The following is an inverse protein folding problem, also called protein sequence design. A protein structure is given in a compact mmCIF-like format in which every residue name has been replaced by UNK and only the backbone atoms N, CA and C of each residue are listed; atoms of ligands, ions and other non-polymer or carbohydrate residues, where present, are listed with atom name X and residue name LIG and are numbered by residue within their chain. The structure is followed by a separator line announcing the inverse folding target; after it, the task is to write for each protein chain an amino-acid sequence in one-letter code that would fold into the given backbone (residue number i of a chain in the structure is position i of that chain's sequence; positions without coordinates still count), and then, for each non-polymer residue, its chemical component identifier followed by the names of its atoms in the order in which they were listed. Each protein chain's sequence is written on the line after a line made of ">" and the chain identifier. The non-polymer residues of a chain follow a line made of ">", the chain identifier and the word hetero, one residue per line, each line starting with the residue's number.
data_IF_625105028038
#
_entry.id   IF_625105028038
#
_cell.length_a   1.000
_cell.length_b   1.000
_cell.length_c   1.000
_cell.angle_alpha   90.00
_cell.angle_beta   90.00
_cell.angle_gamma   90.00
#
_symmetry.space_group_name_H-M   'P 1'
#
loop_
_entity.id
_entity.type
_entity.pdbx_description
1 polymer ?
#
# COMPACT_ATOMS: atom_id res chain seq x y z
N UNK A 1 -33.69 37.35 -33.50
CA UNK A 1 -33.92 35.75 -33.08
C UNK A 1 -33.41 34.89 -32.04
N UNK A 2 -33.57 35.61 -31.19
CA UNK A 2 -34.85 33.96 -29.75
C UNK A 2 -33.90 33.23 -29.54
N UNK A 3 -33.65 32.67 -27.92
CA UNK A 3 -34.28 32.56 -27.59
C UNK A 3 -34.14 32.48 -25.99
N UNK A 4 -34.89 32.21 -24.82
CA UNK A 4 -34.94 32.59 -23.07
C UNK A 4 -34.72 31.37 -23.07
N UNK A 5 -33.80 31.58 -21.66
CA UNK A 5 -33.46 30.41 -20.88
C UNK A 5 -34.48 30.29 -20.07
N UNK A 6 -36.03 29.58 -20.43
CA UNK A 6 -36.98 29.31 -20.08
C UNK A 6 -36.32 28.00 -18.15
N UNK A 7 -35.95 28.41 -17.26
CA UNK A 7 -35.82 27.45 -16.29
C UNK A 7 -37.36 27.56 -15.55
N UNK A 8 -37.85 26.19 -15.83
CA UNK A 8 -38.81 25.94 -15.62
C UNK A 8 -38.81 25.02 -14.45
N UNK A 9 -38.66 25.64 -13.00
CA UNK A 9 -38.95 24.51 -12.00
C UNK A 9 -40.25 24.38 -11.35
N UNK A 10 -41.11 23.42 -11.55
CA UNK A 10 -42.27 23.22 -11.31
C UNK A 10 -42.24 23.14 -9.70
N UNK A 11 -42.83 23.77 -8.39
CA UNK A 11 -42.93 23.83 -7.38
C UNK A 11 -43.70 22.20 -7.01
N UNK A 12 -43.14 21.83 -6.93
CA UNK A 12 -43.44 20.37 -5.72
C UNK A 12 -43.04 20.88 -4.09
N UNK A 13 -43.64 21.76 -3.13
CA UNK A 13 -43.89 21.59 -2.34
C UNK A 13 -44.26 20.10 -1.63
N UNK A 14 -43.51 19.59 -0.82
CA UNK A 14 -44.19 18.15 0.18
C UNK A 14 -43.39 16.65 -0.11
N UNK A 15 -42.45 16.92 -0.66
CA UNK A 15 -41.58 15.58 -0.62
C UNK A 15 -40.27 15.39 -1.17
N UNK A 16 -39.40 15.92 0.06
CA UNK A 16 -37.68 15.75 -0.25
C UNK A 16 -37.60 13.75 -0.50
N UNK A 17 -37.52 13.56 -1.82
CA UNK A 17 -36.48 12.45 -1.79
C UNK A 17 -35.68 12.43 -1.21
N UNK A 18 -35.34 10.92 0.11
CA UNK A 18 -34.02 10.48 0.71
C UNK A 18 -32.87 10.56 -0.08
N UNK A 19 -33.33 10.38 -1.37
CA UNK A 19 -31.83 10.88 -2.31
C UNK A 19 -31.41 12.18 -2.71
N UNK A 20 -31.95 12.59 -2.01
CA UNK A 20 -31.60 14.54 -2.20
C UNK A 20 -30.39 14.23 -0.82
N UNK A 21 -30.78 13.74 -0.01
CA UNK A 21 -29.38 14.00 1.39
C UNK A 21 -28.48 12.93 0.94
N UNK A 22 -28.77 11.69 0.38
CA UNK A 22 -27.54 10.73 -0.18
C UNK A 22 -26.55 11.24 -0.99
N UNK A 23 -27.20 12.43 -1.74
CA UNK A 23 -26.40 13.40 -2.91
C UNK A 23 -25.41 13.60 -2.59
N UNK A 24 -25.92 14.81 -1.20
CA UNK A 24 -24.87 15.59 -0.31
C UNK A 24 -24.13 14.88 0.74
N UNK A 25 -24.30 13.60 1.18
CA UNK A 25 -22.93 13.14 1.87
C UNK A 25 -21.75 12.69 0.97
N UNK A 26 -22.24 12.51 -0.41
CA UNK A 26 -20.81 12.20 -1.06
C UNK A 26 -19.33 12.50 -0.90
N UNK A 27 -19.87 14.30 0.08
CA UNK A 27 -18.42 15.23 0.24
C UNK A 27 -18.48 15.47 1.68
N UNK A 28 -19.59 14.98 2.49
CA UNK A 28 -19.36 15.09 4.26
C UNK A 28 -18.92 14.08 4.56
N UNK A 29 -17.66 14.21 5.24
CA UNK A 29 -17.51 13.30 5.88
C UNK A 29 -18.48 13.09 6.89
N UNK A 30 -19.42 12.06 7.18
CA UNK A 30 -20.26 11.64 8.55
C UNK A 30 -19.29 10.87 9.32
N UNK A 31 -19.28 11.57 10.67
CA UNK A 31 -18.88 10.91 11.70
C UNK A 31 -19.47 9.41 11.70
N UNK A 32 -18.05 8.88 11.70
CA UNK A 32 -18.24 7.43 11.45
C UNK A 32 -17.88 6.84 10.29
N UNK A 33 -17.83 7.02 9.40
CA UNK A 33 -17.40 6.46 7.77
C UNK A 33 -16.00 6.66 7.98
N UNK A 34 -15.12 6.90 8.46
CA UNK A 34 -13.75 6.98 8.86
C UNK A 34 -13.43 5.14 9.49
N UNK A 35 -14.26 4.84 10.73
CA UNK A 35 -14.67 3.58 11.33
C UNK A 35 -14.82 2.35 10.06
N UNK A 36 -15.65 2.73 9.13
CA UNK A 36 -16.72 2.15 8.32
C UNK A 36 -15.47 1.69 7.21
N UNK A 37 -14.97 2.86 6.49
CA UNK A 37 -13.83 2.71 5.74
C UNK A 37 -12.21 1.83 5.96
N UNK A 38 -11.74 2.44 7.59
CA UNK A 38 -11.27 1.80 8.10
C UNK A 38 -11.19 -0.22 8.10
N UNK A 39 -12.61 -0.21 8.63
CA UNK A 39 -13.13 -1.81 8.98
C UNK A 39 -12.93 -2.87 7.68
N UNK A 40 -13.32 -1.98 6.29
CA UNK A 40 -13.61 -2.76 4.79
C UNK A 40 -12.15 -2.94 4.47
N UNK A 41 -11.43 -1.58 4.63
CA UNK A 41 -9.83 -1.87 4.11
C UNK A 41 -9.54 -2.67 4.97
N UNK A 42 -9.18 -3.05 6.33
CA UNK A 42 -8.66 -4.06 7.37
C UNK A 42 -9.16 -5.81 6.63
N UNK A 43 -10.16 -5.43 6.52
CA UNK A 43 -10.95 -6.86 5.82
C UNK A 43 -10.68 -7.33 4.48
N UNK A 44 -10.29 -6.14 3.30
CA UNK A 44 -9.98 -6.43 1.93
C UNK A 44 -8.64 -6.93 2.19
N UNK A 45 -7.82 -6.17 3.06
CA UNK A 45 -6.61 -6.28 3.52
C UNK A 45 -6.14 -7.86 3.62
N UNK A 46 -6.64 -8.24 4.73
CA UNK A 46 -7.05 -9.34 5.64
C UNK A 46 -7.04 -10.88 4.20
N UNK A 47 -8.06 -10.47 3.80
CA UNK A 47 -8.32 -11.29 2.35
C UNK A 47 -7.69 -11.65 1.35
N UNK A 48 -6.94 -10.71 1.21
CA UNK A 48 -5.69 -10.27 -0.11
C UNK A 48 -4.38 -10.78 0.48
N UNK A 49 -3.96 -10.64 2.03
CA UNK A 49 -2.89 -11.09 3.32
C UNK A 49 -3.15 -13.25 2.95
N UNK A 50 -4.35 -13.32 3.02
CA UNK A 50 -4.65 -14.85 3.55
C UNK A 50 -4.96 -15.42 1.83
N UNK A 51 -4.63 -14.53 0.89
CA UNK A 51 -4.90 -15.30 -0.44
C UNK A 51 -3.80 -15.64 -0.94
N UNK A 52 -2.67 -14.52 -0.88
CA UNK A 52 -1.36 -14.70 -0.64
C UNK A 52 -0.68 -15.49 -0.04
N UNK A 53 -0.69 -15.89 1.00
CA UNK A 53 -0.41 -16.78 2.18
C UNK A 53 -0.85 -18.35 1.58
N UNK A 54 -2.02 -18.30 1.07
CA UNK A 54 -2.32 -19.70 0.01
C UNK A 54 -1.32 -19.93 -1.08
N UNK A 55 -0.98 -18.83 -1.69
CA UNK A 55 -0.06 -18.87 -2.54
C UNK A 55 1.61 -19.03 -2.16
N UNK A 56 2.18 -18.47 -1.39
CA UNK A 56 3.17 -17.88 -0.71
C UNK A 56 4.53 -19.23 -1.03
N UNK A 57 3.48 -19.91 -0.84
CA UNK A 57 4.90 -21.62 -1.10
C UNK A 57 5.52 -21.73 -3.06
N UNK A 58 4.71 -20.69 -3.91
CA UNK A 58 4.66 -21.19 -5.36
C UNK A 58 5.78 -19.96 -5.91
N UNK A 59 5.27 -18.81 -5.20
CA UNK A 59 5.93 -17.35 -6.05
C UNK A 59 7.05 -16.90 -4.92
N UNK A 60 7.98 -16.54 -6.14
CA UNK A 60 9.59 -15.59 -5.54
C UNK A 60 8.70 -14.63 -5.42
N UNK A 61 8.87 -13.51 -4.30
CA UNK A 61 8.50 -12.42 -3.74
C UNK A 61 9.27 -11.67 -2.82
N UNK A 62 9.43 -10.17 -2.92
CA UNK A 62 9.92 -9.47 -1.50
C UNK A 62 8.90 -9.51 -0.32
N UNK A 63 7.67 -10.26 -0.58
CA UNK A 63 7.01 -10.03 0.51
C UNK A 63 7.56 -11.40 1.23
N UNK A 64 7.85 -12.37 0.71
CA UNK A 64 8.47 -13.89 1.00
C UNK A 64 9.93 -13.44 1.93
N UNK A 65 10.50 -12.30 1.89
CA UNK A 65 11.52 -11.85 2.44
C UNK A 65 10.62 -11.59 3.68
N UNK A 66 10.07 -10.74 3.90
CA UNK A 66 9.26 -10.44 5.54
C UNK A 66 8.59 -11.92 6.14
N UNK A 67 8.26 -12.79 5.52
CA UNK A 67 8.05 -13.56 6.25
C UNK A 67 9.22 -14.73 6.70
N UNK A 68 10.30 -14.75 6.06
CA UNK A 68 11.61 -15.63 5.88
C UNK A 68 12.25 -15.10 7.41
N UNK A 69 12.25 -16.03 9.06
CA UNK A 69 12.70 -15.59 9.67
C UNK A 69 14.09 -15.21 10.07
N UNK A 70 15.04 -15.18 9.04
CA UNK A 70 16.01 -14.35 9.06
C UNK A 70 16.33 -13.27 8.24
N UNK A 71 15.61 -13.23 7.07
CA UNK A 71 15.91 -12.35 6.26
C UNK A 71 15.05 -10.94 6.47
N UNK A 72 13.50 -11.66 7.06
CA UNK A 72 12.58 -9.92 7.56
C UNK A 72 13.02 -9.44 7.97
N UNK A 73 13.90 -9.72 9.55
CA UNK A 73 15.14 -8.92 10.61
C UNK A 73 15.35 -7.63 9.28
N UNK A 74 16.42 -8.40 8.17
CA UNK A 74 17.37 -7.07 7.66
C UNK A 74 16.25 -6.35 6.71
N UNK A 75 15.30 -6.97 5.54
CA UNK A 75 14.40 -6.11 5.34
C UNK A 75 13.54 -5.03 6.44
N UNK A 76 13.29 -5.38 7.55
CA UNK A 76 12.32 -4.46 8.59
C UNK A 76 13.84 -3.24 8.77
N UNK A 77 14.60 -3.59 9.12
CA UNK A 77 15.96 -2.82 8.75
C UNK A 77 15.96 -1.94 7.95
N UNK A 78 16.16 -2.48 6.48
CA UNK A 78 16.10 -1.28 5.51
C UNK A 78 14.89 -0.74 5.24
N UNK A 79 13.84 -1.05 5.47
CA UNK A 79 12.47 -0.30 5.73
C UNK A 79 12.53 0.66 7.10
N UNK A 80 12.88 1.09 8.06
CA UNK A 80 12.89 2.30 8.94
C UNK A 80 14.34 2.53 8.87
N UNK A 81 15.09 2.19 7.72
CA UNK A 81 16.42 3.31 7.53
C UNK A 81 16.71 3.21 5.98
N UNK A 82 16.17 3.80 5.26
CA UNK A 82 16.57 3.24 3.59
C UNK A 82 17.61 4.77 3.50
N UNK A 83 17.89 5.58 4.06
CA UNK A 83 18.34 6.42 4.21
C UNK A 83 20.29 5.87 4.14
N UNK A 84 20.10 4.82 5.12
CA UNK A 84 22.01 4.59 5.75
C UNK A 84 22.45 3.59 4.25
N UNK A 85 23.78 4.13 4.41
CA UNK A 85 24.75 3.24 3.27
C UNK A 85 24.64 1.98 3.48
N UNK A 86 23.57 0.77 3.18
CA UNK A 86 23.39 -0.49 3.49
C UNK A 86 24.64 -1.08 2.22
N UNK A 87 25.24 -1.88 2.52
CA UNK A 87 26.28 -3.04 1.70
C UNK A 87 25.81 -4.17 1.87
N UNK A 88 25.88 -5.38 1.31
CA UNK A 88 25.95 -6.30 0.97
C UNK A 88 25.95 -7.10 2.78
N UNK A 89 27.17 -6.68 2.86
CA UNK A 89 28.49 -7.24 3.74
C UNK A 89 27.86 -6.76 5.22
N UNK A 90 27.49 -5.50 5.46
CA UNK A 90 26.56 -5.10 6.69
C UNK A 90 25.02 -5.47 6.85
N UNK A 91 24.40 -6.13 5.93
CA UNK A 91 23.15 -6.98 6.27
C UNK A 91 23.40 -7.93 6.29
N UNK A 92 24.70 -9.31 5.66
CA UNK A 92 25.37 -10.32 6.10
C UNK A 92 25.69 -10.65 7.08
N UNK A 93 26.30 -9.52 7.71
CA UNK A 93 26.74 -9.63 8.97
C UNK A 93 25.78 -9.78 10.28
N UNK A 94 24.50 -8.73 9.78
CA UNK A 94 23.06 -8.95 10.37
C UNK A 94 22.85 -9.96 10.71
N UNK A 95 22.94 -11.05 9.83
CA UNK A 95 22.24 -12.60 10.21
C UNK A 95 23.28 -13.62 10.07
N UNK A 96 24.66 -13.33 10.52
CA UNK A 96 25.36 -14.10 10.95
C UNK A 96 25.34 -15.00 9.64
N UNK A 97 26.16 -14.32 8.27
CA UNK A 97 26.00 -15.43 6.78
C UNK A 97 27.20 -14.47 6.22
N UNK A 98 27.68 -15.45 5.27
CA UNK A 98 28.96 -15.05 4.63
C UNK A 98 28.25 -14.48 3.88
N UNK A 99 29.10 -13.06 3.14
CA UNK A 99 28.36 -12.36 1.56
C UNK A 99 27.91 -12.87 1.02
N UNK A 100 28.34 -14.11 0.07
CA UNK A 100 27.35 -15.01 -0.48
C UNK A 100 26.63 -15.66 -0.27
N UNK A 101 26.42 -16.23 0.84
CA UNK A 101 25.81 -17.22 0.99
C UNK A 101 24.34 -16.50 1.45
N UNK A 102 24.17 -15.11 2.17
CA UNK A 102 23.28 -14.22 1.75
C UNK A 102 22.88 -13.66 0.37
N UNK A 103 23.65 -13.48 -0.27
CA UNK A 103 23.61 -12.86 -1.85
C UNK A 103 22.13 -14.23 -2.43
N UNK A 104 22.94 -15.14 -2.40
CA UNK A 104 22.37 -16.58 -2.83
C UNK A 104 20.72 -16.97 -2.30
N UNK A 105 20.88 -17.25 -0.66
CA UNK A 105 19.26 -16.97 -0.17
C UNK A 105 18.65 -15.80 -0.67
N UNK A 106 19.02 -14.68 -0.97
CA UNK A 106 18.05 -13.34 -0.74
C UNK A 106 17.50 -13.57 -2.18
N UNK A 107 18.25 -14.09 -3.31
CA UNK A 107 17.62 -14.51 -4.74
C UNK A 107 16.77 -15.42 -4.78
N UNK A 108 17.28 -16.76 -3.67
CA UNK A 108 16.51 -17.71 -3.74
C UNK A 108 15.01 -17.67 -3.06
N UNK A 109 15.10 -16.87 -2.10
CA UNK A 109 13.53 -16.29 -1.64
C UNK A 109 12.99 -14.97 -2.37
N UNK A 110 13.67 -14.45 -3.13
CA UNK A 110 12.65 -12.65 -3.59
C UNK A 110 13.10 -12.57 -5.19
N UNK A 111 13.96 -13.38 -5.98
CA UNK A 111 13.96 -13.42 -7.12
C UNK A 111 14.62 -11.94 -7.18
N UNK A 112 14.92 -11.35 -6.72
CA UNK A 112 15.93 -10.15 -7.13
C UNK A 112 17.17 -9.65 -5.77
N UNK A 113 18.02 -8.66 -5.61
CA UNK A 113 18.74 -8.61 -5.21
C UNK A 113 18.58 -7.43 -4.20
N UNK A 114 19.36 -7.69 -2.77
CA UNK A 114 19.26 -6.75 -2.17
C UNK A 114 19.09 -5.06 -2.14
N UNK A 115 20.46 -4.68 -2.81
CA UNK A 115 20.37 -3.36 -3.18
C UNK A 115 19.36 -3.00 -4.35
N UNK A 116 18.80 -3.93 -5.32
CA UNK A 116 18.03 -3.54 -6.09
C UNK A 116 16.40 -3.19 -5.35
N UNK A 117 16.06 -3.88 -3.78
CA UNK A 117 15.06 -3.76 -2.89
C UNK A 117 15.57 -2.57 -2.79
N UNK A 118 16.83 -2.34 -2.23
CA UNK A 118 16.73 -1.09 -1.58
C UNK A 118 16.51 0.42 -1.98
N UNK A 119 17.00 -0.28 -3.91
CA UNK A 119 16.89 1.30 -4.59
C UNK A 119 15.24 1.82 -4.65
N UNK A 120 14.75 0.82 -4.69
CA UNK A 120 12.85 0.53 -4.96
C UNK A 120 12.04 1.56 -3.98
N UNK A 121 12.70 1.22 -2.29
CA UNK A 121 12.23 2.10 -1.55
C UNK A 121 13.35 3.06 -1.18
N UNK A 122 14.13 3.71 -1.92
CA UNK A 122 14.48 5.09 -1.77
C UNK A 122 13.97 5.94 -2.63
N UNK A 123 13.68 5.27 -4.29
CA UNK A 123 13.01 5.41 -4.73
C UNK A 123 11.37 6.07 -4.30
N UNK A 124 10.73 5.30 -3.62
CA UNK A 124 9.14 5.12 -3.18
C UNK A 124 9.33 6.30 -1.94
N UNK A 125 10.49 5.96 -1.01
CA UNK A 125 10.55 7.00 0.27
C UNK A 125 10.73 8.37 -0.20
N UNK A 126 11.29 8.91 -1.63
CA UNK A 126 11.07 9.78 -2.05
C UNK A 126 9.64 10.47 -2.81
N UNK A 127 8.67 11.16 -1.41
CA UNK A 127 7.39 11.69 -1.53
C UNK A 127 7.41 12.36 -2.85
N UNK A 128 6.65 11.59 -3.94
CA UNK A 128 6.13 12.99 -4.66
C UNK A 128 5.18 13.93 -4.00
N UNK A 129 5.87 15.39 -4.48
CA UNK A 129 4.89 16.20 -3.98
C UNK A 129 3.86 16.66 -4.82
N UNK A 130 2.41 16.72 -3.88
CA UNK A 130 1.32 16.94 -4.54
C UNK A 130 1.54 18.37 -5.88
N UNK A 131 0.96 17.15 -7.12
CA UNK A 131 0.65 18.08 -8.53
C UNK A 131 0.32 19.44 -8.27
N UNK A 132 0.69 20.75 -8.40
CA UNK A 132 0.26 21.82 -8.31
C UNK A 132 -0.79 21.99 -9.50
#
# INVERSE_FOLDING_TARGET
>A
MSLPRRRIAPPVSGLTPPFCCYSRSQNAILPGADVLYSQQCATLFTLAVRDWLSQAGTAKSVLNLLLHPRLGRVILHMLETPAHPWTVETLAQRVHMSRASFAQLFRDVSATTPLAVLTTLRLQNRRPDPVA
#
